data_IF_835803853599
#
_entry.id   IF_835803853599
#
_cell.length_a   1.000
_cell.length_b   1.000
_cell.length_c   1.000
_cell.angle_alpha   90.00
_cell.angle_beta   90.00
_cell.angle_gamma   90.00
#
_symmetry.space_group_name_H-M   'P 1'
#
loop_
_entity.id
_entity.type
_entity.pdbx_description
1 polymer ?
#
# COMPACT_ATOMS: atom_id res chain seq x y z
N UNK A 1 2.51 26.19 34.36
CA UNK A 1 1.77 25.80 33.29
C UNK A 1 2.91 26.38 32.19
N UNK A 2 3.08 25.23 31.75
CA UNK A 2 4.44 25.33 30.80
C UNK A 2 3.67 24.67 29.36
N UNK A 3 3.68 25.74 28.44
CA UNK A 3 2.94 25.51 27.13
C UNK A 3 4.01 24.85 26.54
N UNK A 4 4.06 23.86 25.71
CA UNK A 4 4.80 22.57 25.09
C UNK A 4 4.15 23.36 23.37
N UNK A 5 4.82 24.28 22.78
CA UNK A 5 4.51 23.90 21.42
C UNK A 5 4.72 22.67 20.60
N UNK A 6 4.37 22.08 20.59
CA UNK A 6 4.47 21.02 19.27
C UNK A 6 4.97 21.83 17.92
N UNK A 7 5.89 21.92 17.52
CA UNK A 7 5.86 22.05 15.96
C UNK A 7 7.06 20.68 15.90
N UNK A 8 6.40 19.90 15.33
CA UNK A 8 6.95 18.43 14.69
C UNK A 8 6.46 19.25 13.69
N UNK A 9 7.81 19.65 12.81
CA UNK A 9 7.66 19.23 11.06
C UNK A 9 8.00 17.56 10.99
N UNK A 10 6.70 16.82 10.88
CA UNK A 10 6.84 15.56 10.72
C UNK A 10 7.30 15.13 9.39
N UNK A 11 8.58 14.39 9.41
CA UNK A 11 9.23 14.70 8.04
C UNK A 11 8.91 12.79 8.26
N UNK A 12 8.26 12.28 7.57
CA UNK A 12 8.16 11.36 7.00
C UNK A 12 9.75 11.37 6.02
N UNK A 13 10.84 10.37 6.90
CA UNK A 13 11.92 10.80 5.73
C UNK A 13 11.78 9.55 4.41
N UNK A 14 12.29 10.55 3.12
CA UNK A 14 12.48 9.83 2.29
C UNK A 14 12.61 8.13 1.65
N UNK A 15 12.19 7.04 1.24
CA UNK A 15 12.94 5.74 1.27
C UNK A 15 13.95 5.59 0.80
N UNK A 16 15.07 5.56 1.00
CA UNK A 16 16.36 6.19 0.81
C UNK A 16 17.00 4.54 0.34
N UNK A 17 16.14 3.53 0.65
CA UNK A 17 16.22 2.39 0.17
C UNK A 17 14.97 1.64 -0.78
N UNK A 18 15.18 0.64 -2.06
CA UNK A 18 14.46 -0.21 -2.79
C UNK A 18 14.06 -1.06 -1.26
N UNK A 19 12.23 -1.27 -1.29
CA UNK A 19 12.05 -2.25 -0.41
C UNK A 19 10.49 -1.78 -0.13
N UNK A 20 10.21 -2.16 1.38
CA UNK A 20 8.66 -2.16 1.49
C UNK A 20 8.67 -1.59 2.98
N UNK A 21 7.94 -0.84 2.77
CA UNK A 21 7.65 0.16 4.56
C UNK A 21 6.48 -0.72 4.73
N UNK A 22 5.74 -0.56 6.30
CA UNK A 22 4.45 -0.80 6.79
C UNK A 22 4.16 0.39 7.43
N UNK A 23 2.71 1.28 6.69
CA UNK A 23 2.42 2.09 7.20
C UNK A 23 0.96 1.86 8.27
N UNK A 24 1.27 2.14 9.53
CA UNK A 24 0.14 1.37 10.34
C UNK A 24 -0.74 2.52 11.19
N UNK A 25 -2.05 2.41 10.45
CA UNK A 25 -3.02 3.35 10.97
C UNK A 25 -4.40 2.83 11.12
N UNK A 26 -4.50 3.16 12.23
CA UNK A 26 -6.20 2.90 12.65
C UNK A 26 -7.10 3.58 12.24
N UNK A 27 -6.97 3.98 11.48
CA UNK A 27 -8.19 5.19 10.69
C UNK A 27 -7.86 5.04 9.11
N UNK A 28 -8.65 4.33 8.01
CA UNK A 28 -8.55 4.65 6.92
C UNK A 28 -8.62 5.60 6.22
N UNK A 29 -8.92 6.85 6.96
CA UNK A 29 -9.17 8.32 6.02
C UNK A 29 -8.01 9.33 7.11
N UNK A 30 -7.35 9.17 8.00
CA UNK A 30 -6.69 9.71 8.95
C UNK A 30 -4.87 10.21 8.27
N UNK A 31 -4.81 9.35 6.83
CA UNK A 31 -3.27 9.48 6.62
C UNK A 31 -3.16 9.38 5.24
N UNK A 32 -3.82 10.17 4.98
CA UNK A 32 -3.47 11.01 2.98
C UNK A 32 -2.45 11.32 3.26
N UNK A 33 -1.74 12.33 3.93
CA UNK A 33 -0.54 12.94 3.97
C UNK A 33 0.58 11.88 4.25
N UNK A 34 0.36 10.61 4.79
CA UNK A 34 1.80 9.99 5.25
C UNK A 34 1.71 9.32 3.44
N UNK A 35 0.37 8.26 3.36
CA UNK A 35 0.45 8.06 1.85
C UNK A 35 0.73 8.89 1.01
N UNK A 36 0.45 9.46 0.69
CA UNK A 36 0.97 11.17 -0.34
C UNK A 36 2.24 10.98 -0.59
N UNK A 37 3.06 11.43 0.86
CA UNK A 37 4.36 11.51 1.16
C UNK A 37 5.08 10.75 0.60
N UNK A 38 4.74 9.25 0.69
CA UNK A 38 5.22 8.21 0.23
C UNK A 38 5.53 7.72 -1.29
N UNK A 39 4.21 8.34 -2.08
CA UNK A 39 3.82 8.18 -3.32
C UNK A 39 5.00 9.08 -3.95
N UNK A 40 5.42 10.37 -3.57
CA UNK A 40 5.80 11.16 -4.15
C UNK A 40 7.01 10.66 -5.24
N UNK A 41 6.95 10.78 -6.12
CA UNK A 41 8.15 10.13 -7.25
C UNK A 41 9.48 10.93 -7.48
N UNK A 42 10.46 10.91 -7.21
CA UNK A 42 11.68 12.14 -7.82
C UNK A 42 11.14 12.42 -9.02
N UNK A 43 11.32 11.27 -9.91
CA UNK A 43 11.88 11.32 -11.37
C UNK A 43 10.82 10.64 -12.01
N UNK A 44 11.31 10.19 -13.30
CA UNK A 44 10.05 9.81 -14.15
C UNK A 44 9.34 8.22 -13.97
N UNK A 45 9.79 8.32 -12.65
CA UNK A 45 9.08 6.57 -12.04
C UNK A 45 7.59 6.25 -12.01
N UNK A 46 6.98 5.43 -12.17
CA UNK A 46 5.68 4.84 -12.22
C UNK A 46 5.82 4.98 -10.59
N UNK A 47 3.49 5.09 -10.80
CA UNK A 47 2.78 4.49 -9.82
C UNK A 47 1.91 3.80 -9.85
N UNK A 48 1.83 2.81 -8.55
CA UNK A 48 1.26 1.56 -8.95
C UNK A 48 0.15 1.94 -7.43
N UNK A 49 -1.14 1.63 -7.66
CA UNK A 49 -1.68 1.41 -6.30
C UNK A 49 -2.27 0.34 -6.70
N UNK A 50 -2.45 -1.02 -5.31
CA UNK A 50 -3.44 -1.79 -5.22
C UNK A 50 -4.62 -1.47 -4.08
N UNK A 51 -5.40 -1.67 -4.37
CA UNK A 51 -6.71 -1.17 -3.54
C UNK A 51 -7.80 -1.98 -3.22
N UNK A 52 -7.85 -2.42 -2.07
CA UNK A 52 -8.63 -3.80 -1.83
C UNK A 52 -10.58 -2.68 -0.83
N UNK A 53 -10.11 -1.84 -0.95
CA UNK A 53 -11.20 -0.64 0.05
C UNK A 53 -11.75 0.58 -1.25
N UNK A 54 -11.02 1.34 -1.99
CA UNK A 54 -11.57 2.15 -2.93
C UNK A 54 -11.71 2.24 -4.40
N UNK A 55 -12.57 2.99 -4.66
CA UNK A 55 -12.70 2.36 -6.03
C UNK A 55 -11.71 3.03 -6.86
N UNK A 56 -11.36 2.73 -8.23
CA UNK A 56 -10.46 2.96 -8.90
C UNK A 56 -9.77 4.60 -9.25
N UNK A 57 -11.19 5.03 -9.27
CA UNK A 57 -11.09 6.54 -8.96
C UNK A 57 -10.46 7.51 -7.98
N UNK A 58 -11.52 6.85 -7.21
CA UNK A 58 -10.74 7.65 -5.77
C UNK A 58 -9.52 7.25 -5.66
N UNK A 59 -8.72 5.84 -6.01
CA UNK A 59 -7.59 5.92 -6.04
C UNK A 59 -6.64 6.77 -7.04
N UNK A 60 -6.97 7.30 -7.99
CA UNK A 60 -6.95 7.40 -9.40
C UNK A 60 -6.27 9.13 -9.11
N UNK A 61 -7.72 9.99 -8.41
CA UNK A 61 -7.86 11.16 -7.66
C UNK A 61 -6.59 11.73 -7.08
N UNK A 62 -6.67 10.30 -5.92
CA UNK A 62 -5.73 10.82 -4.92
C UNK A 62 -3.57 10.35 -5.31
N UNK A 63 -3.65 9.62 -6.39
CA UNK A 63 -2.04 9.94 -7.17
C UNK A 63 -1.72 10.68 -7.68
N UNK A 64 -0.07 11.27 -6.90
CA UNK A 64 0.07 12.45 -7.74
C UNK A 64 0.34 12.59 -8.93
N UNK A 65 0.09 14.18 -9.50
CA UNK A 65 -0.06 14.55 -10.84
C UNK A 65 1.08 14.18 -11.68
N UNK A 66 1.46 13.01 -12.24
CA UNK A 66 2.19 12.52 -12.86
C UNK A 66 1.20 12.13 -14.69
N UNK A 67 2.12 11.37 -15.33
CA UNK A 67 1.41 11.33 -16.54
C UNK A 67 0.43 10.17 -16.78
N UNK A 68 -0.19 9.91 -17.20
CA UNK A 68 -1.62 8.84 -16.91
C UNK A 68 -0.86 7.79 -17.57
N UNK A 69 -0.14 7.05 -18.73
CA UNK A 69 1.04 6.19 -19.14
C UNK A 69 1.58 5.89 -18.01
N UNK A 70 2.11 6.74 -16.65
CA UNK A 70 2.59 5.90 -15.14
C UNK A 70 1.66 5.58 -14.35
N UNK A 71 0.44 5.70 -14.70
CA UNK A 71 -0.50 5.47 -13.27
C UNK A 71 -1.16 4.19 -13.61
N UNK A 72 -1.18 2.94 -12.39
CA UNK A 72 -1.90 2.43 -12.31
C UNK A 72 -2.47 1.86 -11.71
N UNK A 73 -3.43 1.43 -11.52
CA UNK A 73 -4.77 1.11 -10.00
C UNK A 73 -4.93 -0.48 -10.60
N UNK A 74 -4.70 -1.26 -9.42
CA UNK A 74 -5.00 -2.81 -9.22
C UNK A 74 -6.47 -2.78 -8.51
N UNK A 75 -7.12 -2.71 -9.12
CA UNK A 75 -8.32 -2.84 -8.25
C UNK A 75 -8.82 -4.48 -7.52
N UNK A 76 -9.05 -4.92 -6.66
CA UNK A 76 -8.84 -5.99 -5.91
C UNK A 76 -10.41 -6.50 -5.70
N UNK A 77 -11.14 -6.98 -6.18
CA UNK A 77 -12.93 -7.10 -5.53
C UNK A 77 -13.51 -6.02 -5.80
N UNK A 78 -13.68 -5.49 -6.90
CA UNK A 78 -14.12 -4.26 -7.37
C UNK A 78 -15.88 -4.55 -7.58
N UNK A 79 -15.49 -6.04 -8.59
CA UNK A 79 -17.10 -6.24 -8.73
C UNK A 79 -18.08 -6.15 -7.70
N UNK A 80 -17.47 -6.95 -6.72
CA UNK A 80 -18.00 -7.72 -5.64
C UNK A 80 -18.72 -6.37 -4.07
N UNK A 81 -17.38 -5.12 -4.47
CA UNK A 81 -17.84 -4.48 -3.72
C UNK A 81 -18.65 -3.49 -4.46
N UNK A 82 -18.76 -3.09 -5.74
CA UNK A 82 -19.58 -2.10 -6.41
C UNK A 82 -21.30 -2.83 -6.18
N UNK A 83 -21.07 -4.46 -6.48
CA UNK A 83 -22.40 -5.13 -6.09
C UNK A 83 -23.21 -4.98 -5.26
N UNK A 84 -22.38 -4.88 -3.58
CA UNK A 84 -22.72 -4.48 -2.40
C UNK A 84 -22.97 -3.09 -2.57
N UNK A 85 -22.41 -1.79 -2.85
CA UNK A 85 -22.87 -1.06 -2.89
C UNK A 85 -24.47 -0.53 -3.89
N UNK A 86 -24.72 -1.63 -4.53
CA UNK A 86 -26.33 -1.35 -5.45
C UNK A 86 -25.54 -0.37 -6.73
N UNK A 87 -24.40 -0.09 -7.25
CA UNK A 87 -23.68 0.49 -8.36
C UNK A 87 -22.87 -0.91 -9.24
N UNK A 88 -22.84 0.09 -9.99
CA UNK A 88 -22.44 -0.93 -11.51
C UNK A 88 -20.40 -0.51 -11.72
N UNK A 89 -19.48 -1.57 -11.10
CA UNK A 89 -18.25 -1.22 -11.73
C UNK A 89 -18.06 -0.46 -13.01
N UNK A 90 -17.32 0.41 -13.05
CA UNK A 90 -17.47 1.52 -14.91
C UNK A 90 -15.92 1.11 -14.64
N UNK A 91 -15.56 0.42 -15.84
CA UNK A 91 -14.21 0.12 -16.59
C UNK A 91 -13.24 1.80 -16.52
N UNK A 92 -12.35 2.09 -15.32
CA UNK A 92 -11.27 3.16 -15.60
C UNK A 92 -10.27 2.92 -16.95
N UNK A 93 -9.56 4.65 -17.63
CA UNK A 93 -8.46 3.93 -17.78
C UNK A 93 -7.04 3.82 -16.58
N UNK A 94 -6.06 3.09 -17.14
CA UNK A 94 -5.05 2.71 -16.32
C UNK A 94 -5.63 1.68 -14.84
N UNK A 95 -6.62 0.93 -15.35
CA UNK A 95 -7.22 0.56 -13.84
C UNK A 95 -6.84 -1.50 -14.69
N UNK A 96 -6.30 -2.34 -13.55
CA UNK A 96 -6.26 -3.57 -13.90
C UNK A 96 -7.05 -4.40 -12.96
N UNK A 97 -8.38 -4.86 -12.94
CA UNK A 97 -9.62 -5.70 -11.98
C UNK A 97 -8.70 -6.94 -11.62
N UNK A 98 -8.77 -7.84 -10.62
CA UNK A 98 -8.64 -8.73 -9.77
C UNK A 98 -9.91 -8.83 -9.01
N UNK A 99 -10.56 -9.86 -10.05
CA UNK A 99 -12.45 -10.33 -9.66
C UNK A 99 -12.24 -10.80 -7.99
N UNK A 100 -11.45 -12.10 -7.80
CA UNK A 100 -11.64 -12.43 -6.27
C UNK A 100 -10.63 -12.07 -5.63
N UNK A 101 -11.17 -11.12 -4.49
CA UNK A 101 -10.14 -11.07 -3.50
C UNK A 101 -8.88 -11.76 -2.80
N UNK A 102 -9.31 -12.99 -2.62
CA UNK A 102 -8.41 -13.88 -2.49
C UNK A 102 -7.57 -14.84 -3.10
N UNK A 103 -7.68 -14.66 -4.64
CA UNK A 103 -6.84 -14.81 -5.47
C UNK A 103 -5.55 -14.37 -5.50
N UNK A 104 -4.60 -14.23 -4.94
CA UNK A 104 -3.27 -14.23 -4.25
C UNK A 104 -1.90 -14.24 -5.70
N UNK A 105 -2.95 -15.16 -6.48
CA UNK A 105 -1.55 -15.27 -7.67
C UNK A 105 -1.81 -14.57 -8.89
N UNK A 106 -3.42 -13.93 -9.15
CA UNK A 106 -3.83 -13.27 -9.90
C UNK A 106 -3.10 -11.95 -9.86
N UNK A 107 -3.30 -11.68 -8.20
CA UNK A 107 -2.90 -10.43 -8.08
C UNK A 107 -0.90 -10.43 -8.27
N UNK A 108 -0.90 -11.21 -7.20
CA UNK A 108 0.55 -11.21 -7.65
C UNK A 108 1.34 -11.61 -8.75
N UNK A 109 0.40 -11.70 -10.12
CA UNK A 109 1.01 -11.60 -11.84
C UNK A 109 0.62 -10.04 -12.10
N UNK A 110 -0.38 -9.53 -11.65
CA UNK A 110 -0.69 -8.45 -12.12
C UNK A 110 -0.01 -6.84 -11.38
N UNK A 111 0.68 -7.57 -10.31
CA UNK A 111 1.95 -6.57 -9.62
C UNK A 111 2.77 -6.64 -10.29
N UNK A 112 3.58 -7.98 -10.77
CA UNK A 112 4.63 -8.38 -11.18
C UNK A 112 4.94 -7.83 -12.81
N UNK A 113 4.20 -7.76 -13.49
CA UNK A 113 3.35 -7.09 -15.04
C UNK A 113 4.44 -5.41 -14.85
N UNK A 114 3.71 -5.24 -13.65
CA UNK A 114 3.58 -3.55 -13.97
C UNK A 114 4.96 -3.48 -12.90
N UNK A 115 5.77 -4.09 -12.60
CA UNK A 115 7.50 -3.77 -12.27
C UNK A 115 7.95 -4.63 -13.12
N UNK A 116 7.23 -4.94 -14.41
CA UNK A 116 8.49 -5.46 -15.42
C UNK A 116 8.77 -3.93 -16.42
N UNK A 117 9.90 -3.78 -16.63
CA UNK A 117 10.61 -2.55 -17.98
C UNK A 117 10.37 -1.08 -17.27
N UNK A 118 10.39 -1.11 -16.01
CA UNK A 118 10.33 0.13 -15.08
C UNK A 118 11.90 0.72 -14.92
N UNK A 119 11.96 2.07 -14.93
CA UNK A 119 12.96 2.91 -14.66
C UNK A 119 13.09 3.20 -12.55
N UNK A 120 11.94 2.29 -12.47
CA UNK A 120 11.62 2.72 -11.01
C UNK A 120 9.96 2.67 -10.51
N UNK A 121 9.58 2.49 -9.48
CA UNK A 121 8.37 2.08 -9.33
C UNK A 121 7.67 2.41 -7.53
N UNK A 122 6.79 3.46 -7.67
CA UNK A 122 5.99 3.45 -6.41
C UNK A 122 5.03 2.90 -6.17
N UNK A 123 4.90 2.28 -5.11
CA UNK A 123 3.81 1.04 -5.09
C UNK A 123 3.06 1.55 -3.46
N UNK A 124 1.81 1.71 -3.58
CA UNK A 124 0.64 1.85 -2.62
C UNK A 124 -0.02 0.33 -2.76
N UNK A 125 -0.42 -0.09 -1.25
CA UNK A 125 -0.59 -1.71 -0.89
C UNK A 125 -1.77 -1.22 -0.27
N UNK A 126 -3.00 -0.52 -0.18
CA UNK A 126 -4.21 -0.75 0.99
C UNK A 126 -5.22 -1.45 0.48
N UNK A 127 -5.16 -2.23 1.50
CA UNK A 127 -4.56 -2.39 2.54
C UNK A 127 -4.73 -4.33 3.06
N UNK A 128 -3.03 -4.46 3.82
CA UNK A 128 -3.24 -5.87 4.46
C UNK A 128 -4.41 -6.22 5.48
N UNK A 129 -5.08 -5.29 5.74
CA UNK A 129 -6.30 -5.20 6.50
C UNK A 129 -7.53 -6.06 6.04
N UNK A 130 -7.61 -5.23 4.76
CA UNK A 130 -8.90 -5.99 3.85
C UNK A 130 -8.08 -7.08 3.36
N UNK A 131 -7.14 -7.31 2.61
CA UNK A 131 -6.89 -8.46 2.30
C UNK A 131 -6.80 -9.81 3.12
N UNK A 132 -7.01 -9.26 4.82
CA UNK A 132 -6.92 -10.70 5.85
C UNK A 132 -8.37 -10.67 6.06
N UNK A 133 -9.48 -10.45 5.59
CA UNK A 133 -10.61 -10.47 5.68
C UNK A 133 -10.92 -11.89 4.72
N UNK A 134 -10.01 -12.02 3.43
CA UNK A 134 -10.57 -12.82 2.58
C UNK A 134 -9.08 -14.10 2.34
N UNK A 135 -7.91 -14.33 3.15
CA UNK A 135 -7.01 -14.74 3.03
C UNK A 135 -6.60 -15.06 4.71
N UNK A 136 -6.29 -16.30 4.97
CA UNK A 136 -5.49 -16.23 6.20
C UNK A 136 -4.29 -16.08 6.38
N UNK A 137 -4.03 -15.65 7.44
CA UNK A 137 -2.43 -15.11 7.88
C UNK A 137 -1.93 -15.55 7.26
N UNK A 138 -1.41 -17.05 7.15
CA UNK A 138 -0.03 -17.58 6.56
C UNK A 138 0.02 -17.30 5.31
N UNK A 139 -0.87 -17.71 4.54
CA UNK A 139 -1.12 -17.01 3.00
C UNK A 139 -0.68 -15.87 2.37
N UNK A 140 -1.25 -14.62 3.72
CA UNK A 140 -1.16 -12.98 3.38
C UNK A 140 0.47 -13.45 3.64
N UNK A 141 1.22 -13.88 4.50
CA UNK A 141 2.47 -13.51 4.90
C UNK A 141 3.56 -14.13 3.68
N UNK A 142 2.80 -15.63 3.22
CA UNK A 142 3.57 -15.91 2.03
C UNK A 142 4.22 -15.24 1.05
N UNK A 143 2.58 -14.70 0.37
CA UNK A 143 2.44 -13.69 -0.63
C UNK A 143 3.43 -12.58 -0.39
N UNK A 144 2.99 -11.86 0.94
CA UNK A 144 3.30 -10.58 1.43
C UNK A 144 5.10 -10.36 0.80
N UNK A 145 5.82 -11.96 1.12
CA UNK A 145 7.04 -11.97 1.73
C UNK A 145 7.72 -12.29 0.45
N UNK A 146 6.93 -13.24 -1.03
CA UNK A 146 7.50 -13.40 -2.22
C UNK A 146 7.34 -11.86 -3.00
N UNK A 147 6.02 -11.12 -2.28
CA UNK A 147 5.80 -9.56 -3.09
C UNK A 147 7.27 -8.93 -3.00
N UNK A 148 7.30 -8.84 -1.46
CA UNK A 148 8.34 -7.79 -1.15
C UNK A 148 9.67 -7.85 -2.27
N UNK A 149 10.32 -9.29 -2.14
CA UNK A 149 11.12 -9.64 -3.13
C UNK A 149 11.41 -9.06 -4.17
N UNK A 150 9.96 -9.47 -4.86
CA UNK A 150 9.55 -8.46 -6.34
C UNK A 150 9.52 -7.51 -6.63
N UNK A 151 9.46 -6.46 -5.75
CA UNK A 151 9.74 -5.06 -5.44
C UNK A 151 10.83 -4.57 -5.25
N UNK A 152 12.11 -6.06 -4.56
CA UNK A 152 13.28 -5.18 -4.28
C UNK A 152 14.24 -5.59 -5.89
N UNK A 153 13.82 -6.05 -6.40
CA UNK A 153 14.67 -6.58 -7.68
C UNK A 153 13.78 -5.09 -8.85
N UNK A 154 12.82 -5.30 -8.75
CA UNK A 154 12.45 -3.92 -9.60
C UNK A 154 12.79 -2.55 -9.20
N UNK A 155 13.30 -2.54 -7.80
CA UNK A 155 14.05 -1.38 -7.58
C UNK A 155 12.85 -0.27 -6.51
N UNK A 156 11.92 -1.34 -6.60
CA UNK A 156 10.51 0.04 -6.29
C UNK A 156 10.56 -0.32 -4.78
N UNK A 157 10.09 1.13 -4.80
CA UNK A 157 9.52 1.88 -3.48
C UNK A 157 8.05 1.84 -3.23
N UNK A 158 7.78 0.40 -2.28
CA UNK A 158 6.37 0.27 -2.00
C UNK A 158 6.27 0.34 -0.44
N UNK A 159 4.87 1.25 -0.08
CA UNK A 159 4.20 0.79 1.11
C UNK A 159 3.16 0.20 1.43
N UNK A 160 2.67 -0.18 2.62
CA UNK A 160 1.85 -0.96 2.52
C UNK A 160 0.94 -0.82 3.52
N UNK A 161 -0.43 -0.86 3.60
CA UNK A 161 -1.29 -0.11 4.91
C UNK A 161 -1.91 -1.37 5.79
N UNK A 162 -1.99 -0.88 6.62
CA UNK A 162 -1.98 -2.23 8.33
C UNK A 162 -2.89 -1.51 9.45
N UNK A 163 -4.10 -1.75 9.49
CA UNK A 163 -4.58 -1.32 10.81
C UNK A 163 -4.46 -2.25 12.07
N UNK A 164 -3.47 -1.35 12.72
CA UNK A 164 -3.28 -2.90 13.90
C UNK A 164 -4.05 -3.19 14.85
N UNK A 165 -5.43 -2.52 15.07
CA UNK A 165 -7.00 -2.55 16.15
C UNK A 165 -7.55 -3.41 15.50
N UNK A 166 -7.75 -3.59 14.07
CA UNK A 166 -8.50 -4.59 13.13
C UNK A 166 -8.02 -6.24 13.61
N UNK A 167 -6.53 -6.52 13.83
CA UNK A 167 -6.09 -7.82 14.15
C UNK A 167 -5.48 -7.96 15.66
N UNK A 168 -5.35 -9.43 16.25
CA UNK A 168 -4.59 -9.77 17.00
C UNK A 168 -3.39 -9.30 17.36
N UNK A 169 -2.70 -9.34 18.48
CA UNK A 169 -1.13 -9.08 18.48
C UNK A 169 -0.39 -10.00 17.60
N UNK A 170 -0.47 -11.08 17.59
CA UNK A 170 0.67 -12.41 16.59
C UNK A 170 0.46 -11.85 15.36
N UNK A 171 -1.15 -11.89 14.61
CA UNK A 171 -1.06 -11.16 13.01
C UNK A 171 -0.03 -10.53 13.12
N UNK A 172 -0.10 -9.07 14.20
CA UNK A 172 0.37 -7.91 13.90
C UNK A 172 1.52 -7.79 13.80
N UNK A 173 1.85 -8.81 14.53
CA UNK A 173 3.86 -9.15 14.82
C UNK A 173 4.41 -9.74 13.55
N UNK A 174 3.70 -10.90 13.34
CA UNK A 174 4.03 -11.61 12.33
C UNK A 174 3.93 -10.49 10.62
N UNK A 175 3.00 -9.81 10.74
CA UNK A 175 3.13 -8.98 9.23
C UNK A 175 3.96 -7.95 9.18
N UNK A 176 4.49 -7.32 10.65
CA UNK A 176 4.92 -6.27 10.79
C UNK A 176 6.76 -6.94 10.36
N UNK A 177 6.67 -8.11 10.75
CA UNK A 177 7.98 -8.74 11.00
C UNK A 177 9.03 -9.18 9.25
N UNK A 178 7.72 -8.28 8.15
CA UNK A 178 7.88 -8.49 7.28
C UNK A 178 8.95 -7.30 6.43
N UNK A 179 8.61 -6.11 7.26
CA UNK A 179 9.21 -4.88 6.81
C UNK A 179 10.15 -4.56 7.88
N UNK A 180 11.02 -3.91 6.96
CA UNK A 180 12.49 -3.32 7.78
C UNK A 180 11.91 -1.56 8.31
N UNK A 181 11.15 -1.28 8.27
CA UNK A 181 10.50 -0.05 8.84
C UNK A 181 9.07 -0.06 8.88
N UNK A 182 8.54 0.45 10.18
CA UNK A 182 6.96 0.40 10.28
C UNK A 182 6.78 1.85 11.00
N UNK A 183 5.77 3.13 10.47
CA UNK A 183 5.53 3.98 10.72
C UNK A 183 3.73 3.72 11.57
N UNK A 184 3.87 4.31 12.73
CA UNK A 184 2.61 4.30 13.40
C UNK A 184 2.30 5.60 13.26
N UNK A 185 1.19 5.85 12.34
CA UNK A 185 0.73 7.38 11.76
C UNK A 185 -0.57 8.15 13.19
N UNK A 186 -0.63 7.40 13.52
CA UNK A 186 -1.64 7.99 14.72
C UNK A 186 -0.65 9.31 15.78
N UNK A 187 0.53 8.62 16.08
CA UNK A 187 1.59 9.41 16.68
C UNK A 187 2.61 9.88 16.01
N UNK A 188 2.55 9.85 14.74
CA UNK A 188 3.89 10.44 13.98
C UNK A 188 4.79 9.60 14.02
N UNK A 189 4.90 8.59 14.39
CA UNK A 189 6.33 7.73 15.32
C UNK A 189 6.63 6.72 13.98
N UNK A 190 7.72 7.17 13.44
CA UNK A 190 8.76 6.29 12.68
C UNK A 190 9.36 5.41 13.52
N UNK A 191 9.03 3.64 13.48
CA UNK A 191 10.04 2.96 14.22
C UNK A 191 10.39 1.98 12.93
N UNK A 192 11.61 2.54 13.16
CA UNK A 192 12.72 1.35 11.83
C UNK A 192 12.91 0.34 13.13
N UNK A 193 13.11 -0.76 12.62
CA UNK A 193 13.97 -1.66 13.06
C UNK A 193 15.18 -2.09 12.07
N UNK A 194 16.19 -2.01 12.82
CA UNK A 194 17.44 -2.67 12.53
C UNK A 194 17.80 -3.75 12.12
N UNK A 195 17.64 -4.96 10.73
CA UNK A 195 17.63 -6.33 10.34
C UNK A 195 19.10 -6.24 11.36
N UNK A 196 18.86 -6.97 12.25
CA UNK A 196 19.91 -7.40 12.51
C UNK A 196 20.89 -8.63 12.05
#
# INVERSE_FOLDING_TARGET
MADVSVDGEQRVLPLERPGGTLLCDASMAGNADACEAALRPESDESVLWVSYTQPPEDCLDQLPSVPDDRKTVVDVGGGTRAAAAGTAATPTDGEISVAEPNDLTGLGIAIAEQLRDTDGVHVCFDSITAMLQYVETSRAYTFLNSLLGHLWDADAHAHFHLNPDAHDEETVAAITSLFDARVDADDGTVVTRERT
#
